data_IF_815698120623
#
_entry.id   IF_815698120623
#
_cell.length_a   1.000
_cell.length_b   1.000
_cell.length_c   1.000
_cell.angle_alpha   90.00
_cell.angle_beta   90.00
_cell.angle_gamma   90.00
#
_symmetry.space_group_name_H-M   'P 1'
#
loop_
_entity.id
_entity.type
_entity.pdbx_description
1 polymer ?
#
# COMPACT_ATOMS: atom_id res chain seq x y z
N UNK A 1 9.47 -9.27 -23.81
CA UNK A 1 9.51 -8.86 -23.12
C UNK A 1 8.78 -8.84 -22.28
N UNK A 2 8.89 -9.09 -22.37
CA UNK A 2 8.16 -8.46 -21.52
C UNK A 2 8.22 -7.14 -20.98
N UNK A 3 7.92 -7.41 -20.67
CA UNK A 3 7.64 -6.44 -20.11
C UNK A 3 7.26 -6.19 -18.83
N UNK A 4 7.34 -5.79 -18.54
CA UNK A 4 7.26 -5.33 -17.46
C UNK A 4 6.44 -4.04 -17.27
N UNK A 5 5.04 -4.61 -16.62
CA UNK A 5 4.40 -3.64 -16.34
C UNK A 5 5.09 -2.94 -14.72
N UNK A 6 5.79 -2.06 -14.85
CA UNK A 6 5.96 -1.37 -13.10
C UNK A 6 4.82 -1.55 -12.64
N UNK A 7 5.00 -1.26 -11.15
CA UNK A 7 2.85 -0.93 -10.12
C UNK A 7 3.75 0.60 -10.05
N UNK A 8 5.02 0.76 -9.43
CA UNK A 8 5.32 2.15 -9.19
C UNK A 8 5.73 2.99 -10.02
N UNK A 9 4.93 4.67 -9.91
CA UNK A 9 5.07 5.55 -10.07
C UNK A 9 5.66 6.64 -9.89
N UNK A 10 7.10 7.19 -9.89
CA UNK A 10 7.43 8.34 -8.89
C UNK A 10 7.65 9.96 -9.63
N UNK A 11 6.70 10.00 -10.00
CA UNK A 11 5.85 11.10 -10.37
C UNK A 11 5.72 12.23 -9.75
N UNK A 12 4.59 11.85 -8.83
CA UNK A 12 4.02 12.57 -7.99
C UNK A 12 5.10 13.11 -6.89
N UNK A 13 5.84 11.93 -6.70
CA UNK A 13 6.93 12.17 -5.15
C UNK A 13 8.03 13.14 -5.59
N UNK A 14 8.65 12.94 -7.22
CA UNK A 14 9.46 13.90 -7.80
C UNK A 14 8.98 15.11 -7.78
N UNK A 15 7.34 15.29 -8.21
CA UNK A 15 7.26 17.26 -8.39
C UNK A 15 7.22 17.73 -6.90
N UNK A 16 6.53 16.53 -5.74
CA UNK A 16 6.28 17.36 -4.50
C UNK A 16 7.94 17.46 -4.39
N UNK A 17 8.99 16.95 -4.64
CA UNK A 17 10.50 17.09 -4.19
C UNK A 17 11.26 18.11 -4.87
N UNK A 18 10.35 18.97 -5.60
CA UNK A 18 10.67 20.08 -6.42
C UNK A 18 12.69 20.19 -6.67
N UNK A 19 13.05 18.59 -7.62
CA UNK A 19 14.52 18.37 -7.47
C UNK A 19 15.37 18.04 -6.56
N UNK A 20 14.89 17.63 -5.27
CA UNK A 20 15.51 17.48 -4.37
C UNK A 20 15.63 16.26 -4.09
N UNK A 21 16.71 15.26 -4.77
CA UNK A 21 16.62 13.90 -4.93
C UNK A 21 17.18 13.31 -3.35
N UNK A 22 17.73 13.72 -2.49
CA UNK A 22 17.63 13.47 -1.53
C UNK A 22 16.45 13.47 -0.49
N UNK A 23 15.40 14.33 -0.95
CA UNK A 23 14.02 13.71 -0.58
C UNK A 23 13.29 12.45 -1.00
N UNK A 24 13.46 12.52 -2.24
CA UNK A 24 12.84 11.39 -3.05
C UNK A 24 13.21 9.74 -2.75
N UNK A 25 14.89 10.03 -2.24
CA UNK A 25 15.49 8.68 -1.66
C UNK A 25 15.49 8.30 -0.39
N UNK A 26 15.07 9.40 0.61
CA UNK A 26 14.49 9.33 1.93
C UNK A 26 13.12 8.66 2.00
N UNK A 27 12.35 9.37 1.44
CA UNK A 27 10.92 9.07 1.02
C UNK A 27 10.70 7.57 0.49
N UNK A 28 11.53 7.39 -0.72
CA UNK A 28 11.21 5.42 -1.42
C UNK A 28 11.85 4.62 0.73
N UNK A 29 12.69 5.02 0.65
CA UNK A 29 13.59 4.66 1.63
C UNK A 29 12.47 3.79 3.22
N UNK A 30 11.65 4.92 3.23
CA UNK A 30 10.82 4.93 4.76
C UNK A 30 10.04 3.93 3.79
N UNK A 31 9.63 4.12 3.17
CA UNK A 31 8.63 3.33 2.10
C UNK A 31 8.66 1.58 2.50
N UNK A 32 10.11 1.49 2.00
CA UNK A 32 10.60 0.36 2.01
C UNK A 32 11.06 -0.47 3.55
N UNK A 33 11.31 0.48 4.31
CA UNK A 33 10.89 0.22 5.65
C UNK A 33 9.73 0.02 6.46
N UNK A 34 8.80 0.12 6.30
CA UNK A 34 7.55 0.51 7.26
C UNK A 34 6.44 -0.24 5.86
N UNK A 35 6.16 -0.08 4.84
CA UNK A 35 5.39 -0.94 4.23
C UNK A 35 4.96 -2.20 4.34
N UNK A 36 6.01 -2.95 4.83
CA UNK A 36 6.05 -4.61 4.51
C UNK A 36 5.75 -4.72 6.19
N UNK A 37 5.96 -3.77 7.12
CA UNK A 37 4.96 -4.26 8.37
C UNK A 37 3.99 -3.58 8.60
N UNK A 38 3.49 -2.92 7.61
CA UNK A 38 2.17 -2.56 7.84
C UNK A 38 1.26 -3.82 6.86
N UNK A 39 1.82 -4.60 6.06
CA UNK A 39 1.09 -5.26 5.21
C UNK A 39 1.01 -6.73 6.22
N UNK A 40 2.09 -6.70 7.44
CA UNK A 40 2.02 -7.69 8.00
C UNK A 40 0.60 -7.94 9.31
N UNK A 41 0.94 -6.50 9.30
CA UNK A 41 -0.19 -6.06 10.44
C UNK A 41 -1.42 -6.08 10.26
N UNK A 42 -1.82 -5.45 8.98
CA UNK A 42 -3.22 -5.56 8.13
C UNK A 42 -3.54 -6.91 7.87
N UNK A 43 -2.56 -8.14 7.64
CA UNK A 43 -3.21 -9.55 7.27
C UNK A 43 -3.32 -10.17 8.72
N UNK A 44 -2.39 -9.84 9.93
CA UNK A 44 -2.85 -10.51 10.97
C UNK A 44 -4.35 -9.90 11.49
N UNK A 45 -4.43 -8.68 11.33
CA UNK A 45 -5.67 -8.20 11.41
C UNK A 45 -6.97 -8.55 10.91
N UNK A 46 -6.81 -9.01 9.60
CA UNK A 46 -7.57 -9.63 8.69
C UNK A 46 -8.00 -11.15 9.40
N UNK A 47 -6.78 -11.59 9.38
CA UNK A 47 -6.86 -13.29 9.91
C UNK A 47 -8.14 -13.54 11.43
N UNK A 48 -7.49 -12.24 12.11
CA UNK A 48 -8.30 -12.49 13.31
C UNK A 48 -9.49 -11.54 13.46
N UNK A 49 -9.76 -11.05 12.39
CA UNK A 49 -10.91 -10.02 12.15
C UNK A 49 -11.37 -9.31 13.36
N UNK A 50 -10.20 -8.43 13.43
CA UNK A 50 -10.45 -7.56 13.94
C UNK A 50 -10.53 -6.19 13.03
N UNK A 51 -11.88 -6.00 12.70
CA UNK A 51 -12.53 -5.13 12.06
C UNK A 51 -11.74 -3.05 12.47
N UNK A 52 -12.14 -3.19 13.97
CA UNK A 52 -11.16 -1.71 14.03
C UNK A 52 -9.86 -2.02 13.79
N UNK A 53 -8.94 -2.99 13.90
CA UNK A 53 -7.35 -2.95 13.07
C UNK A 53 -7.38 -2.55 11.85
N UNK A 54 -8.68 -3.59 11.52
CA UNK A 54 -8.26 -3.75 9.64
C UNK A 54 -8.34 -2.02 9.26
N UNK A 55 -9.95 -1.57 9.85
CA UNK A 55 -10.05 -0.11 9.38
C UNK A 55 -8.74 0.91 9.68
N UNK A 56 -8.48 0.78 10.83
CA UNK A 56 -7.60 1.59 10.71
C UNK A 56 -5.71 1.41 10.27
N UNK A 57 -5.56 -0.12 9.84
CA UNK A 57 -3.95 -0.03 9.20
C UNK A 57 -4.43 0.44 7.36
N UNK A 58 -6.03 -0.20 7.26
CA UNK A 58 -6.03 0.45 5.78
C UNK A 58 -6.36 1.71 4.98
N UNK A 59 -6.91 2.61 6.48
CA UNK A 59 -6.74 3.86 6.74
C UNK A 59 -5.23 4.60 6.47
N UNK A 60 -4.83 4.27 7.49
CA UNK A 60 -3.06 4.68 7.37
C UNK A 60 -2.65 4.56 5.90
N UNK A 61 -2.38 3.21 6.01
CA UNK A 61 -1.94 2.83 4.48
C UNK A 61 -2.12 3.69 3.02
N UNK A 62 -3.63 3.93 3.34
CA UNK A 62 -3.86 5.53 2.25
C UNK A 62 -3.23 6.54 1.65
N UNK A 63 -2.38 7.06 3.23
CA UNK A 63 -1.97 8.27 2.96
C UNK A 63 -0.33 7.96 2.32
N UNK A 64 0.24 6.83 2.56
CA UNK A 64 1.38 6.65 2.60
C UNK A 64 1.44 5.92 0.77
N UNK A 65 0.81 5.14 0.58
CA UNK A 65 1.08 4.28 -1.20
C UNK A 65 1.30 5.62 -2.05
N UNK A 66 0.28 7.14 -2.33
CA UNK A 66 0.96 7.65 -2.87
C UNK A 66 2.09 8.12 -3.52
N UNK A 67 3.00 8.07 -2.90
CA UNK A 67 4.51 8.34 -2.45
C UNK A 67 5.17 7.65 -3.79
N UNK A 68 4.89 6.34 -3.76
CA UNK A 68 5.80 5.94 -4.41
C UNK A 68 4.50 5.24 -5.89
N UNK A 69 3.37 5.90 -5.92
CA UNK A 69 2.79 5.79 -7.25
C UNK A 69 1.50 4.96 -6.97
N UNK A 70 1.63 3.70 -5.94
CA UNK A 70 0.98 2.58 -6.43
C UNK A 70 -0.38 2.53 -6.14
N UNK A 71 -1.08 3.90 -5.44
CA UNK A 71 -2.41 4.30 -5.25
C UNK A 71 -3.49 3.60 -6.27
N UNK A 72 -2.68 4.11 -7.56
CA UNK A 72 -4.05 4.07 -8.92
C UNK A 72 -4.18 2.74 -9.18
N UNK A 73 -3.32 1.88 -8.46
CA UNK A 73 -4.05 0.38 -8.55
C UNK A 73 -4.68 -0.62 -7.11
N UNK A 74 -4.00 0.30 -6.01
CA UNK A 74 -4.60 -0.22 -4.87
C UNK A 74 -5.53 0.73 -3.72
N UNK A 75 -5.78 1.89 -4.86
CA UNK A 75 -6.20 2.73 -3.77
C UNK A 75 -7.80 2.78 -3.34
N UNK A 76 -8.35 2.05 -4.49
CA UNK A 76 -9.73 1.81 -4.12
C UNK A 76 -9.76 0.12 -3.18
N UNK A 77 -8.95 -0.48 -3.57
CA UNK A 77 -9.01 -1.87 -2.98
C UNK A 77 -8.93 -1.22 -1.44
N UNK A 78 -7.91 -0.53 -0.64
CA UNK A 78 -7.86 0.00 0.60
C UNK A 78 -9.09 0.84 0.56
N UNK A 79 -9.82 1.55 0.31
CA UNK A 79 -11.09 2.51 0.40
C UNK A 79 -12.20 0.73 0.98
N UNK A 80 -12.53 0.25 0.09
CA UNK A 80 -12.98 -0.93 0.26
C UNK A 80 -12.81 -1.47 1.56
N UNK A 81 -11.67 -1.85 1.84
CA UNK A 81 -11.20 -2.63 2.80
C UNK A 81 -11.69 -1.82 3.88
N UNK A 82 -11.66 -0.24 4.28
CA UNK A 82 -11.65 -0.13 5.14
C UNK A 82 -13.48 0.61 5.56
N UNK A 83 -13.88 0.59 4.33
CA UNK A 83 -15.23 0.59 4.14
C UNK A 83 -16.50 -0.74 4.99
N UNK A 84 -16.07 -2.00 4.21
CA UNK A 84 -16.47 -2.90 5.08
C UNK A 84 -15.69 -3.43 6.79
N UNK A 85 -14.42 -2.96 6.77
CA UNK A 85 -14.42 -3.12 8.31
C UNK A 85 -14.89 -2.28 8.78
N UNK A 86 -15.65 -0.90 8.52
CA UNK A 86 -16.44 0.14 9.72
C UNK A 86 -17.83 -0.51 9.64
N UNK A 87 -18.09 -1.51 8.41
CA UNK A 87 -19.28 -2.21 8.85
C UNK A 87 -19.30 -3.17 9.46
N UNK A 88 -18.20 -3.89 9.53
CA UNK A 88 -17.74 -5.11 10.67
C UNK A 88 -18.46 -6.40 9.67
N UNK A 89 -18.46 -6.33 8.41
CA UNK A 89 -18.75 -7.41 7.08
C UNK A 89 -17.94 -7.19 6.58
N UNK A 90 -18.05 -8.27 5.42
CA UNK A 90 -17.50 -9.09 4.27
C UNK A 90 -16.07 -9.81 4.31
N UNK A 91 -15.38 -10.23 5.39
CA UNK A 91 -14.21 -10.58 6.01
C UNK A 91 -13.66 -11.48 4.81
N UNK A 92 -14.55 -12.30 3.89
CA UNK A 92 -13.95 -12.73 2.65
C UNK A 92 -13.77 -12.16 1.50
N UNK A 93 -14.45 -10.89 1.12
CA UNK A 93 -14.03 -9.80 0.38
C UNK A 93 -13.12 -9.25 0.75
N UNK A 94 -12.44 -8.56 2.01
CA UNK A 94 -12.07 -8.45 2.51
C UNK A 94 -10.49 -9.01 2.19
N UNK A 95 -10.26 -10.42 2.17
CA UNK A 95 -9.22 -11.21 2.19
C UNK A 95 -8.63 -11.10 0.69
N UNK A 96 -10.06 -11.24 0.24
CA UNK A 96 -9.35 -11.15 -1.45
C UNK A 96 -9.22 -9.57 -2.21
N UNK A 97 -9.64 -8.76 -1.27
CA UNK A 97 -8.74 -7.39 -1.88
C UNK A 97 -7.23 -7.20 -1.16
N UNK A 98 -7.19 -7.72 -0.07
CA UNK A 98 -5.84 -7.88 0.79
C UNK A 98 -5.08 -8.24 -0.29
N UNK A 99 -5.35 -9.54 -0.82
CA UNK A 99 -4.07 -10.12 -2.02
C UNK A 99 -3.69 -9.50 -2.78
N UNK A 100 -4.48 -8.71 -3.60
CA UNK A 100 -4.46 -7.51 -4.52
C UNK A 100 -3.32 -6.84 -3.85
N UNK A 101 -3.68 -5.90 -2.55
CA UNK A 101 -2.81 -5.41 -2.38
C UNK A 101 -1.56 -5.47 -1.74
N UNK A 102 -1.27 -6.78 -1.29
CA UNK A 102 -0.32 -7.24 -0.86
C UNK A 102 0.78 -7.41 -2.11
N UNK A 103 -0.05 -8.54 -3.32
CA UNK A 103 1.01 -8.39 -4.63
C UNK A 103 1.43 -7.62 -5.55
N UNK A 104 1.20 -5.85 -5.11
CA UNK A 104 1.31 -4.75 -5.74
C UNK A 104 2.46 -4.50 -4.63
N UNK A 105 2.03 -4.62 -3.61
CA UNK A 105 2.89 -3.71 -2.60
C UNK A 105 4.18 -4.25 -2.83
N UNK A 106 4.46 -5.85 -2.59
CA UNK A 106 5.51 -6.68 -3.08
C UNK A 106 6.09 -6.46 -4.20
N UNK A 107 5.72 -6.20 -4.87
CA UNK A 107 6.54 -5.70 -6.94
C UNK A 107 7.01 -4.45 -6.42
N UNK A 108 6.27 -3.62 -5.76
CA UNK A 108 6.91 -2.69 -5.02
C UNK A 108 8.36 -2.39 -4.76
N UNK A 109 8.00 -3.07 -3.59
CA UNK A 109 9.53 -3.68 -2.88
C UNK A 109 10.95 -3.85 -4.09
N UNK A 110 10.30 -4.58 -4.85
CA UNK A 110 11.56 -5.23 -6.24
C UNK A 110 11.69 -4.14 -7.17
N UNK A 111 10.88 -3.41 -7.36
CA UNK A 111 11.43 -2.19 -8.32
C UNK A 111 11.97 -1.16 -7.67
N UNK A 112 11.77 -1.25 -5.95
CA UNK A 112 12.43 0.15 -5.88
C UNK A 112 13.66 -0.35 -5.07
N UNK A 113 13.74 -1.27 -4.96
CA UNK A 113 14.77 -1.79 -3.86
C UNK A 113 16.20 -1.43 -4.93
N UNK A 114 17.62 -1.23 -4.44
CA UNK A 114 18.67 -0.38 -4.84
C UNK A 114 19.49 -1.82 -5.49
#
# INVERSE_FOLDING_TARGET
MAHFLKVTNLDYITELAKGDTAFIHEMITIFLEENPDEIKNLEQAIEEQDFEKIKSFSHHMKSTIPFVGIDVLIGKDLVDIEKLATEKTGANVIKTLFENVKNVCEKAYNELKP
#
